data_IF_547150567545
#
_entry.id   IF_547150567545
#
_cell.length_a   1.000
_cell.length_b   1.000
_cell.length_c   1.000
_cell.angle_alpha   90.00
_cell.angle_beta   90.00
_cell.angle_gamma   90.00
#
_symmetry.space_group_name_H-M   'P 1'
#
loop_
_entity.id
_entity.type
_entity.pdbx_description
1 polymer ?
#
# COMPACT_ATOMS: atom_id res chain seq x y z
N UNK A 1 -20.95 -55.62 -35.54
CA UNK A 1 -20.92 -54.38 -35.07
C UNK A 1 -19.28 -54.25 -34.92
N UNK A 2 -19.06 -52.95 -35.90
CA UNK A 2 -17.71 -52.07 -35.65
C UNK A 2 -17.89 -50.78 -34.92
N UNK A 3 -17.56 -50.97 -33.87
CA UNK A 3 -17.55 -49.42 -33.22
C UNK A 3 -16.44 -48.55 -33.69
N UNK A 4 -17.17 -47.64 -34.22
CA UNK A 4 -16.28 -46.22 -35.11
C UNK A 4 -15.08 -46.14 -33.73
N UNK A 5 -13.81 -46.55 -34.49
CA UNK A 5 -12.36 -45.90 -33.49
C UNK A 5 -12.50 -44.39 -33.80
N UNK A 6 -12.72 -43.29 -34.47
CA UNK A 6 -12.78 -42.53 -34.95
C UNK A 6 -13.51 -41.58 -34.30
N UNK A 7 -14.97 -41.97 -33.31
CA UNK A 7 -15.58 -40.69 -32.04
C UNK A 7 -14.39 -40.68 -31.21
N UNK A 8 -13.61 -41.95 -30.70
CA UNK A 8 -13.05 -41.59 -29.31
C UNK A 8 -11.68 -40.68 -29.80
N UNK A 9 -11.07 -40.51 -31.11
CA UNK A 9 -10.16 -39.53 -31.14
C UNK A 9 -10.29 -38.48 -31.45
N UNK A 10 -11.70 -37.89 -31.94
CA UNK A 10 -11.99 -36.67 -31.54
C UNK A 10 -12.67 -35.85 -30.66
N UNK A 11 -12.85 -36.25 -29.39
CA UNK A 11 -13.13 -36.69 -28.06
C UNK A 11 -11.74 -36.26 -27.21
N UNK A 12 -11.08 -36.96 -27.32
CA UNK A 12 -9.48 -36.68 -26.93
C UNK A 12 -8.66 -35.19 -27.02
N UNK A 13 -9.10 -34.69 -28.56
CA UNK A 13 -8.79 -33.61 -28.79
C UNK A 13 -9.17 -32.62 -28.70
N UNK A 14 -10.54 -32.53 -28.40
CA UNK A 14 -11.24 -31.53 -27.59
C UNK A 14 -10.78 -31.23 -25.83
N UNK A 15 -10.52 -32.27 -25.39
CA UNK A 15 -10.26 -32.20 -24.02
C UNK A 15 -8.88 -31.23 -23.79
N UNK A 16 -7.60 -31.47 -24.95
CA UNK A 16 -6.52 -31.10 -24.75
C UNK A 16 -6.91 -29.16 -24.77
N UNK A 17 -7.19 -28.81 -25.55
CA UNK A 17 -7.22 -27.32 -25.82
C UNK A 17 -8.28 -26.39 -25.06
N UNK A 18 -9.22 -26.76 -24.20
CA UNK A 18 -9.22 -26.31 -22.51
C UNK A 18 -8.16 -26.34 -21.40
N UNK A 19 -7.62 -26.98 -21.74
CA UNK A 19 -5.98 -27.07 -20.90
C UNK A 19 -5.27 -25.85 -21.06
N UNK A 20 -4.91 -25.50 -22.03
CA UNK A 20 -3.81 -24.24 -22.63
C UNK A 20 -4.57 -23.06 -22.44
N UNK A 21 -6.02 -22.68 -22.24
CA UNK A 21 -6.52 -21.49 -22.41
C UNK A 21 -6.63 -20.95 -20.44
N UNK A 22 -6.21 -21.64 -19.66
CA UNK A 22 -6.34 -21.52 -18.40
C UNK A 22 -4.76 -20.60 -18.01
N UNK A 23 -4.41 -19.90 -18.55
CA UNK A 23 -3.40 -18.80 -18.54
C UNK A 23 -3.67 -18.19 -18.07
N UNK A 24 -4.09 -18.60 -16.50
CA UNK A 24 -4.41 -17.30 -15.03
C UNK A 24 -3.32 -15.96 -15.15
N UNK A 25 -4.32 -14.64 -15.69
CA UNK A 25 -3.37 -13.66 -15.56
C UNK A 25 -3.26 -13.43 -14.38
N UNK A 26 -1.94 -13.24 -13.88
CA UNK A 26 -1.21 -13.31 -12.85
C UNK A 26 -1.63 -11.59 -13.10
N UNK A 27 -2.61 -11.50 -12.04
CA UNK A 27 -2.56 -9.66 -11.64
C UNK A 27 -1.40 -9.46 -10.59
N UNK A 28 -0.54 -8.66 -11.78
CA UNK A 28 0.55 -8.08 -10.86
C UNK A 28 -0.41 -7.33 -9.74
N UNK A 29 0.02 -8.22 -8.17
CA UNK A 29 -0.71 -7.51 -7.40
C UNK A 29 0.52 -6.71 -6.86
N UNK A 30 -0.16 -4.91 -7.14
CA UNK A 30 1.02 -3.77 -6.62
C UNK A 30 1.62 -4.63 -5.04
N UNK A 31 2.94 -3.43 -4.94
CA UNK A 31 3.75 -3.85 -3.48
C UNK A 31 2.84 -3.86 -2.30
N UNK A 32 2.60 -4.67 -1.43
CA UNK A 32 1.80 -4.08 0.26
C UNK A 32 2.57 -2.96 0.43
N UNK A 33 1.31 -2.20 0.82
CA UNK A 33 1.39 -0.55 1.04
C UNK A 33 1.42 0.15 0.14
N UNK A 34 1.47 -0.10 -1.23
CA UNK A 34 1.05 0.99 -2.50
C UNK A 34 -0.31 1.38 -2.66
N UNK A 35 -1.11 0.25 -2.27
CA UNK A 35 -2.54 0.94 -2.51
C UNK A 35 -3.07 2.00 -1.18
N UNK A 36 -2.67 1.63 -0.01
CA UNK A 36 -2.29 2.32 0.92
C UNK A 36 -2.03 3.56 0.73
N UNK A 37 -0.82 3.96 0.16
CA UNK A 37 -0.12 4.82 0.24
C UNK A 37 -0.73 5.90 -0.93
N UNK A 38 -1.62 5.51 -2.12
CA UNK A 38 -2.26 5.99 -3.06
C UNK A 38 -3.49 6.36 -2.45
N UNK A 39 -4.13 5.70 -1.87
CA UNK A 39 -5.91 6.22 -1.21
C UNK A 39 -5.76 7.10 0.01
N UNK A 40 -4.49 7.24 0.64
CA UNK A 40 -4.57 8.08 2.20
C UNK A 40 -3.12 8.74 1.79
N UNK A 41 -1.99 9.06 1.20
CA UNK A 41 -1.08 9.60 1.47
C UNK A 41 -0.72 10.46 0.39
N UNK A 42 -0.71 10.13 -0.61
CA UNK A 42 -0.52 10.62 -2.30
C UNK A 42 -1.01 11.98 -2.45
N UNK A 43 -2.42 11.86 -1.72
CA UNK A 43 -2.97 13.44 -1.88
C UNK A 43 -2.33 14.87 -1.38
N UNK A 44 -1.40 14.31 -0.09
CA UNK A 44 -0.13 15.07 0.39
C UNK A 44 0.86 15.14 0.01
N UNK A 45 1.82 14.06 -0.28
CA UNK A 45 2.96 13.65 -0.17
C UNK A 45 3.32 13.57 -1.97
N UNK A 46 2.30 12.99 -2.30
CA UNK A 46 2.73 13.09 -4.04
C UNK A 46 2.29 11.75 -4.40
N UNK A 47 2.26 11.25 -5.45
CA UNK A 47 2.01 10.28 -6.18
C UNK A 47 3.54 9.56 -6.11
N UNK A 48 4.71 10.35 -6.17
CA UNK A 48 6.26 9.61 -6.03
C UNK A 48 6.69 9.66 -4.81
N UNK A 49 6.04 10.41 -3.62
CA UNK A 49 6.28 11.06 -2.02
C UNK A 49 7.11 12.44 -1.75
N UNK A 50 6.93 12.75 -3.03
CA UNK A 50 8.04 14.03 -2.91
C UNK A 50 7.43 16.05 -1.86
N UNK A 51 5.93 15.22 -1.10
CA UNK A 51 5.63 16.20 -0.72
C UNK A 51 4.58 17.21 -1.71
N UNK A 52 4.70 17.08 -2.98
CA UNK A 52 3.87 17.59 -4.27
C UNK A 52 2.85 17.27 -4.60
N UNK A 53 1.72 16.77 -3.49
CA UNK A 53 0.29 16.22 -3.44
C UNK A 53 -0.61 17.64 -3.93
N UNK A 54 -1.68 16.62 -4.37
CA UNK A 54 -2.81 17.99 -4.77
C UNK A 54 -2.91 18.91 -3.69
N UNK A 55 -3.43 18.42 -2.52
CA UNK A 55 -3.56 19.26 -1.44
C UNK A 55 -2.66 20.55 -0.86
N UNK A 56 -1.63 20.16 -1.37
CA UNK A 56 -0.50 21.67 -1.10
C UNK A 56 -1.16 22.60 -2.08
N UNK A 57 -1.39 22.49 -3.22
CA UNK A 57 -2.06 23.58 -3.80
C UNK A 57 -3.08 24.01 -3.50
N UNK A 58 -4.53 23.29 -2.60
CA UNK A 58 -5.52 23.77 -2.11
C UNK A 58 -5.58 23.99 -0.22
N UNK A 59 -4.63 24.38 0.42
CA UNK A 59 -4.52 24.16 1.54
C UNK A 59 -3.64 24.85 1.90
N UNK A 60 -3.60 26.05 1.85
CA UNK A 60 -2.38 27.22 2.17
C UNK A 60 -1.32 26.75 4.04
N UNK A 61 -0.14 26.83 3.50
CA UNK A 61 0.44 26.22 5.01
C UNK A 61 0.32 25.07 4.90
N UNK A 62 0.15 24.11 4.17
CA UNK A 62 0.33 22.33 4.04
C UNK A 62 1.91 22.27 3.33
N UNK A 63 2.60 21.64 4.11
CA UNK A 63 4.05 21.21 3.87
C UNK A 63 4.53 20.46 3.86
N UNK A 64 3.91 18.88 3.65
CA UNK A 64 4.38 17.22 3.75
C UNK A 64 5.67 17.14 3.51
N UNK A 65 6.49 16.49 4.23
CA UNK A 65 8.27 16.16 4.30
C UNK A 65 8.04 15.41 2.47
N UNK A 66 9.12 15.78 1.93
CA UNK A 66 9.45 14.70 1.02
C UNK A 66 9.91 13.19 1.10
N UNK A 67 9.44 12.61 1.10
CA UNK A 67 9.33 10.91 1.78
C UNK A 67 10.42 10.13 1.06
N UNK A 68 11.15 10.95 -0.29
CA UNK A 68 12.36 9.95 -0.67
C UNK A 68 13.34 9.90 0.08
N UNK A 69 13.60 10.87 0.69
CA UNK A 69 14.67 11.85 1.60
C UNK A 69 15.02 11.33 2.77
N UNK A 70 14.15 10.22 3.29
CA UNK A 70 14.50 9.80 4.30
C UNK A 70 15.36 9.09 5.18
N UNK A 71 16.16 8.21 4.12
CA UNK A 71 16.92 7.17 4.07
C UNK A 71 18.50 8.39 4.26
N UNK A 72 18.52 9.40 3.44
CA UNK A 72 19.52 10.31 3.17
C UNK A 72 20.00 11.19 4.36
N UNK A 73 18.61 11.77 5.14
CA UNK A 73 18.54 12.42 5.82
C UNK A 73 18.63 11.96 6.95
N UNK A 74 18.76 10.62 7.46
CA UNK A 74 18.80 9.86 8.40
C UNK A 74 20.34 8.95 8.17
N UNK A 75 21.22 9.24 7.98
CA UNK A 75 22.84 8.87 7.71
C UNK A 75 22.91 7.67 6.94
N UNK A 76 22.22 7.80 6.11
CA UNK A 76 22.07 6.44 4.90
C UNK A 76 21.21 4.93 5.75
N UNK A 77 20.75 5.43 6.89
CA UNK A 77 19.68 4.40 7.16
C UNK A 77 18.21 4.78 7.27
N UNK A 78 17.31 3.41 6.98
CA UNK A 78 16.36 4.09 6.34
C UNK A 78 15.79 4.11 7.77
N UNK A 79 15.12 4.94 8.58
CA UNK A 79 14.42 5.28 9.32
C UNK A 79 12.79 4.38 10.19
N UNK A 80 12.70 3.18 9.88
CA UNK A 80 11.47 2.09 10.26
C UNK A 80 10.77 2.59 10.97
N UNK A 81 11.25 2.47 12.11
CA UNK A 81 10.29 2.67 13.70
C UNK A 81 9.99 3.64 13.69
N UNK A 82 10.61 4.94 13.67
CA UNK A 82 9.95 6.66 13.11
C UNK A 82 8.67 6.69 11.97
N UNK A 83 8.91 6.67 11.18
CA UNK A 83 8.22 6.23 10.04
C UNK A 83 6.34 5.64 10.72
N UNK A 84 6.66 4.09 11.21
CA UNK A 84 6.07 4.13 11.39
C UNK A 84 4.81 4.37 12.82
N UNK A 85 6.13 4.92 13.44
CA UNK A 85 5.35 6.05 14.65
C UNK A 85 4.40 6.78 14.62
N UNK A 86 5.37 7.62 13.16
CA UNK A 86 4.16 9.08 12.41
C UNK A 86 3.25 8.15 12.17
N UNK A 87 3.02 7.41 11.25
CA UNK A 87 1.53 6.82 10.65
C UNK A 87 0.56 6.75 11.64
N UNK A 88 0.78 5.70 12.63
CA UNK A 88 0.45 5.35 13.98
C UNK A 88 -0.26 6.50 14.47
N UNK A 89 0.71 7.51 14.71
CA UNK A 89 0.03 9.17 15.83
C UNK A 89 -0.37 8.63 16.92
N UNK A 90 -0.44 7.44 17.79
CA UNK A 90 -1.18 7.45 18.93
C UNK A 90 0.00 7.57 19.77
N UNK A 91 1.22 7.69 19.70
CA UNK A 91 1.96 8.53 20.60
C UNK A 91 2.58 9.20 21.25
N UNK A 92 1.51 10.67 20.60
CA UNK A 92 1.72 11.84 20.29
C UNK A 92 3.05 12.05 19.63
N UNK A 93 3.56 12.08 18.42
CA UNK A 93 4.42 12.45 17.89
C UNK A 93 4.44 13.96 16.98
N UNK A 94 5.34 14.89 17.79
CA UNK A 94 5.23 16.43 17.48
C UNK A 94 5.61 16.64 16.02
N UNK A 95 5.72 15.71 15.18
CA UNK A 95 5.52 15.96 13.37
C UNK A 95 4.31 15.99 13.00
N UNK A 96 3.07 15.82 13.84
CA UNK A 96 1.96 16.44 13.98
C UNK A 96 0.94 16.83 14.14
N UNK A 97 1.27 17.85 15.43
CA UNK A 97 0.96 18.65 16.42
C UNK A 97 0.91 19.91 15.68
N UNK A 98 1.11 20.41 15.12
CA UNK A 98 1.66 22.18 14.29
C UNK A 98 0.57 22.38 12.90
N UNK A 99 -0.40 23.08 13.32
CA UNK A 99 -1.06 23.86 12.10
C UNK A 99 -2.06 23.30 11.33
N UNK A 100 -2.69 23.83 10.46
CA UNK A 100 -3.42 23.22 8.95
C UNK A 100 -3.04 22.37 8.19
N UNK A 101 -3.34 21.09 8.22
CA UNK A 101 -2.84 19.98 7.11
C UNK A 101 -2.21 19.38 8.19
N UNK A 102 -2.12 19.24 9.45
CA UNK A 102 -1.57 17.67 9.71
C UNK A 102 -2.10 16.30 9.54
N UNK A 103 -0.86 15.81 9.31
CA UNK A 103 -0.95 14.31 8.70
C UNK A 103 -1.81 13.46 10.13
N UNK A 104 -3.17 12.74 9.15
CA UNK A 104 -4.25 11.80 10.17
C UNK A 104 -3.34 10.91 11.01
N UNK A 105 -3.73 10.40 12.24
CA UNK A 105 -3.55 9.84 13.04
C UNK A 105 -3.87 7.98 12.36
N UNK A 106 -3.25 7.58 11.41
CA UNK A 106 -3.87 6.69 10.65
C UNK A 106 -4.22 5.35 11.91
N UNK A 107 -3.35 5.21 12.75
CA UNK A 107 -3.39 3.91 13.88
C UNK A 107 -4.79 4.25 14.35
N UNK A 108 -5.33 5.63 14.74
CA UNK A 108 -6.75 5.45 15.22
C UNK A 108 -7.33 5.25 14.24
N UNK A 109 -7.92 5.92 13.47
CA UNK A 109 -8.31 6.37 12.17
C UNK A 109 -8.84 4.82 11.38
N UNK A 110 -7.88 4.10 11.46
CA UNK A 110 -8.24 2.27 10.78
C UNK A 110 -8.08 1.35 11.43
N UNK A 111 -8.01 1.81 13.02
CA UNK A 111 -8.78 1.29 14.36
C UNK A 111 -10.76 1.01 13.79
N UNK A 112 -11.31 2.65 14.16
CA UNK A 112 -12.44 2.98 14.25
C UNK A 112 -13.17 2.75 13.25
N UNK A 113 -12.22 2.80 11.93
CA UNK A 113 -12.83 2.44 10.59
C UNK A 113 -13.62 0.76 10.71
N UNK A 114 -12.63 0.11 11.24
CA UNK A 114 -12.98 -1.38 11.06
C UNK A 114 -13.81 -1.57 12.75
N UNK A 115 -14.56 -0.99 13.16
CA UNK A 115 -15.54 -0.76 14.49
C UNK A 115 -14.90 -0.54 15.54
N UNK A 116 -15.53 -1.45 16.57
CA UNK A 116 -14.92 -1.05 17.94
C UNK A 116 -13.46 -1.15 18.04
N UNK A 117 -12.39 -0.98 18.83
CA UNK A 117 -10.94 -1.31 18.49
C UNK A 117 -11.35 -2.90 19.54
N UNK A 118 -10.16 -3.96 18.64
CA UNK A 118 -10.42 -5.22 18.99
C UNK A 118 -9.06 -6.21 18.90
N UNK A 119 -8.61 -6.97 19.67
CA UNK A 119 -7.46 -7.61 19.23
C UNK A 119 -7.09 -7.60 17.18
N UNK A 120 -8.16 -8.09 16.90
CA UNK A 120 -7.97 -8.59 15.11
C UNK A 120 -7.54 -6.86 14.49
N UNK A 121 -8.36 -5.98 14.95
CA UNK A 121 -8.19 -4.81 14.18
C UNK A 121 -7.03 -4.19 14.75
N UNK A 122 -7.02 -4.10 16.06
CA UNK A 122 -5.22 -3.88 16.05
C UNK A 122 -4.21 -4.37 15.11
N UNK A 123 -4.40 -5.79 15.28
CA UNK A 123 -3.69 -6.86 14.38
C UNK A 123 -3.25 -6.33 12.72
N UNK A 124 -4.42 -6.10 12.03
CA UNK A 124 -4.59 -5.59 10.70
C UNK A 124 -4.23 -4.57 10.68
N UNK A 125 -4.43 -3.14 11.29
CA UNK A 125 -3.55 -1.71 11.64
C UNK A 125 -2.12 -1.94 11.53
N UNK A 126 -1.83 -2.71 12.31
CA UNK A 126 -0.35 -2.89 12.33
C UNK A 126 0.34 -3.46 11.10
N UNK A 127 -0.40 -4.17 10.68
CA UNK A 127 0.27 -4.97 9.63
C UNK A 127 -0.35 -4.30 8.40
N UNK A 128 -1.01 -2.98 8.04
CA UNK A 128 -1.00 -1.93 7.09
C UNK A 128 -0.05 -1.08 7.31
N UNK A 129 0.33 -0.43 8.51
CA UNK A 129 1.56 0.46 8.58
C UNK A 129 2.86 -0.47 8.70
N UNK A 130 2.99 -1.26 8.57
CA UNK A 130 4.39 -2.31 8.29
C UNK A 130 3.92 -2.30 6.52
N UNK A 131 3.51 -2.73 5.95
CA UNK A 131 3.77 -3.03 4.52
C UNK A 131 3.41 -1.14 3.99
N UNK A 132 2.66 -0.27 4.16
CA UNK A 132 3.05 1.31 4.01
C UNK A 132 4.44 1.41 4.48
N UNK A 133 5.36 1.33 5.49
CA UNK A 133 6.00 1.75 5.71
C UNK A 133 7.42 1.07 4.76
N UNK A 134 7.14 -0.22 4.64
CA UNK A 134 7.72 -1.15 3.07
C UNK A 134 7.58 -0.90 1.63
N UNK A 135 6.34 0.25 1.71
CA UNK A 135 6.16 0.73 0.20
C UNK A 135 7.31 2.29 -0.25
N UNK A 136 7.06 2.90 1.29
CA UNK A 136 7.88 3.98 1.30
C UNK A 136 9.43 3.87 1.58
N UNK A 137 9.92 2.99 2.02
CA UNK A 137 11.13 2.11 2.09
C UNK A 137 11.47 2.15 -0.03
N UNK A 138 10.94 1.48 -0.67
CA UNK A 138 10.90 1.76 -2.30
C UNK A 138 11.14 2.84 -2.59
N UNK A 139 10.38 3.83 -1.90
CA UNK A 139 10.49 5.40 -2.76
C UNK A 139 11.73 5.87 -2.57
N UNK A 140 12.65 5.80 -1.51
CA UNK A 140 13.87 6.27 -1.30
C UNK A 140 14.46 6.18 -2.16
N UNK A 141 14.96 7.91 -2.85
CA UNK A 141 16.14 8.27 -3.31
C UNK A 141 17.72 7.98 -2.61
N UNK A 142 18.77 7.36 -3.99
CA UNK A 142 20.32 6.96 -3.55
C UNK A 142 20.94 7.89 -3.59
#
# INVERSE_FOLDING_TARGET
MCADRSVWLSLLAAGAVWLLLGSAAAQAQGLPGEQDYRNNCSVCHGPTGKGDGEAVTVLPGLKPGDLTQLTKLNHGMFPAQQIYQAIDGRDNIAAHELGPGRMPTWGVNWQLGAGLPNPTSEANTRKRIQDLVSYIKTLQER
#
